data_IF_234208832687
#
_entry.id   IF_234208832687
#
_cell.length_a   1.000
_cell.length_b   1.000
_cell.length_c   1.000
_cell.angle_alpha   90.00
_cell.angle_beta   90.00
_cell.angle_gamma   90.00
#
_symmetry.space_group_name_H-M   'P 1'
#
loop_
_entity.id
_entity.type
_entity.pdbx_description
1 polymer ?
#
# COMPACT_ATOMS: atom_id res chain seq x y z
N UNK A 1 -22.23 5.18 -28.23
CA UNK A 1 -22.44 5.76 -26.91
C UNK A 1 -22.17 4.75 -26.03
N UNK A 2 -21.10 4.89 -25.60
CA UNK A 2 -20.98 3.80 -24.43
C UNK A 2 -21.78 4.01 -23.49
N UNK A 3 -22.84 3.04 -23.14
CA UNK A 3 -23.29 3.63 -21.94
C UNK A 3 -23.29 2.81 -20.57
N UNK A 4 -23.13 3.52 -19.59
CA UNK A 4 -22.41 3.49 -18.52
C UNK A 4 -23.19 2.58 -17.56
N UNK A 5 -24.40 1.94 -18.03
CA UNK A 5 -26.18 1.43 -17.27
C UNK A 5 -25.42 0.37 -16.53
N UNK A 6 -24.39 -0.80 -17.10
CA UNK A 6 -24.39 -2.19 -16.36
C UNK A 6 -22.97 -1.84 -15.55
N UNK A 7 -22.03 -1.07 -15.27
CA UNK A 7 -20.82 -0.73 -14.79
C UNK A 7 -20.98 -0.45 -13.31
N UNK A 8 -20.32 -1.31 -12.44
CA UNK A 8 -20.42 -1.61 -10.99
C UNK A 8 -19.22 0.34 -10.88
N UNK A 9 -18.29 0.18 -11.42
CA UNK A 9 -17.60 1.29 -11.44
C UNK A 9 -16.55 1.63 -12.34
N UNK A 10 -16.48 3.06 -12.47
CA UNK A 10 -15.90 3.77 -14.20
C UNK A 10 -14.29 4.37 -13.06
N UNK A 11 -13.68 3.80 -13.89
CA UNK A 11 -12.09 4.55 -13.27
C UNK A 11 -12.12 5.62 -14.99
N UNK A 12 -11.65 6.99 -14.02
CA UNK A 12 -11.58 7.68 -15.20
C UNK A 12 -9.83 8.37 -14.46
N UNK A 13 -9.07 8.43 -16.02
CA UNK A 13 -7.35 8.39 -15.75
C UNK A 13 -7.23 9.81 -16.84
N UNK A 14 -7.30 11.17 -15.74
CA UNK A 14 -7.18 12.53 -16.66
C UNK A 14 -5.70 12.67 -17.03
N UNK A 15 -4.92 12.89 -18.11
CA UNK A 15 -3.71 13.15 -18.53
C UNK A 15 -4.00 14.55 -18.77
N UNK A 16 -4.84 15.99 -18.98
CA UNK A 16 -4.86 16.60 -19.30
C UNK A 16 -5.04 17.36 -20.60
N UNK A 17 -5.23 16.01 -21.25
CA UNK A 17 -5.12 16.64 -23.20
C UNK A 17 -6.82 16.56 -23.78
N UNK A 18 -7.51 16.98 -22.58
CA UNK A 18 -8.63 17.36 -23.14
C UNK A 18 -10.00 16.33 -23.99
N UNK A 19 -9.89 15.42 -23.28
CA UNK A 19 -10.34 13.79 -23.44
C UNK A 19 -11.74 14.19 -22.66
N UNK A 20 -11.20 14.30 -20.93
CA UNK A 20 -12.60 14.39 -20.17
C UNK A 20 -13.05 16.10 -20.87
N UNK A 21 -13.82 16.04 -21.34
CA UNK A 21 -14.61 17.75 -20.88
C UNK A 21 -16.10 17.66 -20.12
N UNK A 22 -16.21 18.56 -20.19
CA UNK A 22 -17.23 19.08 -18.57
C UNK A 22 -18.57 17.98 -18.89
N UNK A 23 -18.61 18.46 -19.66
CA UNK A 23 -20.60 17.22 -20.54
C UNK A 23 -20.17 15.88 -20.17
N UNK A 24 -18.55 15.82 -20.41
CA UNK A 24 -18.01 14.50 -19.73
C UNK A 24 -18.06 13.15 -18.56
N UNK A 25 -17.74 14.80 -17.69
CA UNK A 25 -17.67 14.97 -16.28
C UNK A 25 -19.14 15.19 -15.38
N UNK A 26 -20.24 15.37 -16.06
CA UNK A 26 -21.57 15.61 -15.55
C UNK A 26 -21.99 14.50 -15.86
N UNK A 27 -21.54 13.84 -16.86
CA UNK A 27 -22.58 12.48 -17.13
C UNK A 27 -21.92 11.49 -16.71
N UNK A 28 -20.76 11.19 -16.18
CA UNK A 28 -20.18 10.35 -15.21
C UNK A 28 -19.99 10.60 -13.98
N UNK A 29 -20.39 12.05 -13.34
CA UNK A 29 -19.91 11.87 -11.74
C UNK A 29 -21.48 12.57 -11.32
N UNK A 30 -22.03 13.09 -12.29
CA UNK A 30 -23.34 13.91 -11.54
C UNK A 30 -24.83 13.67 -11.47
N UNK A 31 -24.78 12.43 -13.12
CA UNK A 31 -26.18 11.65 -13.38
C UNK A 31 -26.79 10.86 -11.86
N UNK A 32 -27.84 10.86 -12.28
CA UNK A 32 -29.01 10.31 -11.30
C UNK A 32 -28.45 8.28 -11.50
N UNK A 33 -28.53 7.90 -10.53
CA UNK A 33 -28.01 6.44 -10.80
C UNK A 33 -26.64 5.68 -11.36
N UNK A 34 -26.21 7.13 -11.21
CA UNK A 34 -24.43 6.64 -11.95
C UNK A 34 -23.91 5.35 -11.31
N UNK A 35 -22.73 4.89 -11.66
CA UNK A 35 -21.69 4.03 -10.56
C UNK A 35 -21.57 4.83 -10.17
N UNK A 36 -20.86 4.09 -9.21
CA UNK A 36 -19.19 4.94 -8.71
C UNK A 36 -18.44 4.64 -9.51
N UNK A 37 -17.91 6.26 -9.35
CA UNK A 37 -16.75 6.64 -10.18
C UNK A 37 -15.34 7.38 -9.62
N UNK A 38 -14.62 6.58 -9.77
CA UNK A 38 -12.81 6.91 -8.97
C UNK A 38 -11.68 7.42 -10.12
N UNK A 39 -11.90 8.75 -9.45
CA UNK A 39 -10.79 9.40 -10.63
C UNK A 39 -9.26 9.47 -10.32
N UNK A 40 -8.30 9.13 -11.01
CA UNK A 40 -6.57 9.93 -10.89
C UNK A 40 -6.90 11.11 -11.83
N UNK A 41 -6.73 12.27 -10.75
CA UNK A 41 -7.06 13.45 -11.24
C UNK A 41 -5.27 14.27 -11.99
N UNK A 42 -5.98 15.51 -12.54
CA UNK A 42 -5.13 16.38 -13.40
C UNK A 42 -5.36 17.56 -13.13
N UNK A 43 -3.41 18.43 -13.22
CA UNK A 43 -4.21 19.83 -13.19
C UNK A 43 -4.13 20.37 -11.85
N UNK A 44 -5.21 21.70 -11.36
CA UNK A 44 -5.04 22.82 -10.40
C UNK A 44 -6.70 22.51 -9.79
N UNK A 45 -7.53 22.78 -10.93
CA UNK A 45 -9.50 22.68 -10.40
C UNK A 45 -9.87 20.94 -10.68
N UNK A 46 -10.01 21.06 -8.88
CA UNK A 46 -10.42 19.63 -8.94
C UNK A 46 -12.05 19.57 -8.53
N UNK A 47 -12.55 21.06 -8.73
CA UNK A 47 -13.76 21.35 -8.62
C UNK A 47 -14.62 21.01 -9.77
N UNK A 48 -13.88 20.65 -11.46
CA UNK A 48 -14.43 19.64 -12.25
C UNK A 48 -14.60 18.21 -12.33
N UNK A 49 -14.60 17.45 -11.29
CA UNK A 49 -14.60 16.31 -10.40
C UNK A 49 -15.72 16.11 -9.53
N UNK A 50 -16.22 16.98 -9.36
CA UNK A 50 -17.90 17.33 -7.95
C UNK A 50 -18.30 16.14 -8.65
N UNK A 51 -18.75 15.75 -7.48
CA UNK A 51 -19.60 14.64 -7.49
C UNK A 51 -18.56 12.61 -8.07
N UNK A 52 -17.74 13.11 -8.18
CA UNK A 52 -16.93 11.50 -7.96
C UNK A 52 -17.26 11.19 -6.86
N UNK A 53 -16.77 9.41 -6.49
CA UNK A 53 -17.07 9.17 -5.09
C UNK A 53 -15.31 9.01 -5.03
N UNK A 54 -14.43 9.25 -5.40
CA UNK A 54 -13.29 8.97 -4.86
C UNK A 54 -12.03 9.91 -5.86
N UNK A 55 -11.41 10.34 -5.75
CA UNK A 55 -10.12 10.70 -6.40
C UNK A 55 -8.44 10.32 -5.73
N UNK A 56 -7.63 9.78 -6.30
CA UNK A 56 -6.39 9.46 -5.99
C UNK A 56 -5.41 10.68 -6.16
N UNK A 57 -5.49 11.38 -6.06
CA UNK A 57 -4.04 12.68 -6.19
C UNK A 57 -2.98 11.80 -6.01
N UNK A 58 -1.30 12.00 -6.22
CA UNK A 58 -0.39 12.13 -5.60
C UNK A 58 -0.28 13.13 -5.03
N UNK A 59 1.04 13.16 -4.02
CA UNK A 59 1.70 14.40 -3.30
C UNK A 59 1.66 15.51 -3.90
N UNK A 60 2.15 15.90 -5.43
CA UNK A 60 2.90 16.62 -5.81
C UNK A 60 1.28 16.97 -6.01
N UNK A 61 0.44 16.80 -6.76
CA UNK A 61 -1.05 17.07 -7.26
C UNK A 61 -1.86 17.25 -6.23
N UNK A 62 -1.82 16.90 -4.84
CA UNK A 62 -2.40 17.40 -4.00
C UNK A 62 -1.94 18.37 -3.92
N UNK A 63 -0.32 18.89 -3.43
CA UNK A 63 0.40 20.36 -3.32
C UNK A 63 -0.17 21.37 -4.33
N UNK A 64 -0.34 20.80 -5.67
CA UNK A 64 -0.56 21.50 -6.69
C UNK A 64 -1.94 22.40 -6.64
N UNK A 65 -2.67 21.51 -6.27
CA UNK A 65 -4.54 21.54 -6.07
C UNK A 65 -4.72 22.38 -5.19
N UNK A 66 -4.44 21.95 -3.71
CA UNK A 66 -4.68 23.39 -2.77
C UNK A 66 -3.66 24.22 -2.47
N UNK A 67 -2.67 24.43 -2.84
CA UNK A 67 -1.55 25.36 -2.88
C UNK A 67 -0.47 25.42 -1.67
N UNK A 68 -0.71 24.15 -0.40
CA UNK A 68 -0.28 23.60 0.33
C UNK A 68 1.03 22.46 -0.10
N UNK A 69 1.97 22.48 1.02
CA UNK A 69 3.30 21.49 1.15
C UNK A 69 2.75 20.53 1.96
N UNK A 70 2.88 19.69 1.32
CA UNK A 70 2.53 17.97 2.67
C UNK A 70 3.74 18.01 3.38
N UNK A 71 4.32 18.82 3.98
CA UNK A 71 5.64 18.32 4.40
C UNK A 71 5.31 17.31 6.09
N UNK A 72 4.14 17.63 6.84
CA UNK A 72 3.65 16.96 7.69
C UNK A 72 2.25 15.90 7.97
N UNK A 73 2.03 14.45 8.45
CA UNK A 73 0.68 14.64 8.67
C UNK A 73 -0.31 15.25 8.74
N UNK A 74 -0.13 16.48 9.61
CA UNK A 74 -1.06 17.02 9.47
C UNK A 74 -1.72 18.40 8.54
N UNK A 75 -0.48 18.49 7.26
CA UNK A 75 -0.72 18.98 6.25
C UNK A 75 -1.58 18.20 5.19
N UNK A 76 -0.99 16.65 5.40
CA UNK A 76 -1.67 15.89 4.54
C UNK A 76 -3.14 15.75 4.69
N UNK A 77 -3.62 15.84 6.34
CA UNK A 77 -5.16 15.72 6.50
C UNK A 77 -5.85 16.54 6.26
N UNK A 78 -5.07 18.22 6.17
CA UNK A 78 -5.64 19.28 5.78
C UNK A 78 -5.82 18.85 4.26
N UNK A 79 -5.49 18.79 3.64
CA UNK A 79 -4.91 18.64 2.02
C UNK A 79 -6.05 17.58 1.64
N UNK A 80 -6.23 16.63 2.19
CA UNK A 80 -7.47 16.28 1.73
C UNK A 80 -9.03 16.60 2.08
N UNK A 81 -8.81 16.39 3.59
CA UNK A 81 -10.21 17.68 3.94
C UNK A 81 -10.41 18.69 2.64
N UNK A 82 -9.83 19.52 2.45
CA UNK A 82 -10.28 20.39 1.43
C UNK A 82 -10.66 20.05 0.22
N UNK A 83 -9.68 19.38 -0.28
CA UNK A 83 -9.76 18.62 -1.70
C UNK A 83 -11.42 17.58 -1.66
N UNK A 84 -11.90 17.02 -0.36
CA UNK A 84 -12.90 16.33 -0.15
C UNK A 84 -14.15 17.31 -0.24
N UNK A 85 -14.26 18.09 0.35
CA UNK A 85 -14.70 19.65 0.66
C UNK A 85 -15.22 20.59 -0.77
N UNK A 86 -14.43 20.93 -1.90
CA UNK A 86 -13.97 21.30 -2.57
C UNK A 86 -14.79 20.65 -3.95
N UNK A 87 -14.86 19.53 -4.29
CA UNK A 87 -14.88 18.46 -4.87
C UNK A 87 -16.29 17.70 -4.59
N UNK A 88 -17.01 17.73 -3.54
CA UNK A 88 -18.31 17.31 -3.31
C UNK A 88 -17.81 15.56 -3.29
N UNK A 89 -16.59 14.76 -2.68
CA UNK A 89 -16.01 13.49 -2.79
C UNK A 89 -16.89 13.19 -1.71
N UNK A 90 -16.65 11.64 -1.70
CA UNK A 90 -17.14 10.81 -0.77
C UNK A 90 -15.86 10.81 0.10
N UNK A 91 -14.60 10.03 -0.87
CA UNK A 91 -13.37 10.26 -0.13
C UNK A 91 -12.30 10.64 -1.15
N UNK A 92 -10.93 10.82 -0.52
CA UNK A 92 -9.90 11.34 -0.99
C UNK A 92 -8.78 10.31 -0.63
N UNK A 93 -7.95 9.65 -1.30
CA UNK A 93 -6.67 8.85 -1.27
C UNK A 93 -5.56 9.63 -1.68
N UNK A 94 -4.84 10.40 -1.12
CA UNK A 94 -3.41 10.79 -1.50
C UNK A 94 -2.28 9.91 -1.67
N UNK A 95 -1.77 9.87 -2.58
CA UNK A 95 -0.41 8.91 -2.64
C UNK A 95 0.86 9.16 -2.16
N UNK A 96 1.76 8.77 -1.51
CA UNK A 96 2.62 9.64 -0.94
C UNK A 96 3.77 9.12 -1.03
N UNK A 97 4.19 8.03 -2.62
CA UNK A 97 5.30 7.31 -2.68
C UNK A 97 5.85 6.60 -1.72
N UNK A 98 7.18 6.31 -1.55
CA UNK A 98 7.46 5.46 -0.47
C UNK A 98 7.03 5.72 0.99
N UNK A 99 6.03 6.89 1.69
CA UNK A 99 5.07 6.42 2.57
C UNK A 99 4.25 5.75 2.62
N UNK A 100 3.37 5.66 1.15
CA UNK A 100 2.55 4.59 1.18
C UNK A 100 1.41 5.95 0.77
N UNK A 101 -0.07 5.57 1.45
CA UNK A 101 -0.89 5.99 0.74
C UNK A 101 -2.25 6.68 2.43
N UNK A 102 -2.41 7.64 2.32
CA UNK A 102 -3.18 8.50 3.33
C UNK A 102 -4.83 8.68 3.02
N UNK A 103 -5.69 7.83 3.41
CA UNK A 103 -7.07 8.53 2.77
C UNK A 103 -7.93 8.95 4.10
N UNK A 104 -9.04 10.10 3.56
CA UNK A 104 -9.66 10.59 4.24
C UNK A 104 -11.48 10.51 3.79
N UNK A 105 -12.04 10.10 4.79
CA UNK A 105 -13.49 10.14 4.49
C UNK A 105 -14.45 12.03 4.39
N UNK A 106 -14.77 12.40 3.23
CA UNK A 106 -15.29 13.70 3.42
C UNK A 106 -16.02 13.84 5.18
N UNK A 107 -16.83 13.26 5.47
CA UNK A 107 -17.23 13.07 7.03
C UNK A 107 -16.34 13.11 8.14
N UNK A 108 -15.29 12.96 7.66
CA UNK A 108 -14.42 12.63 8.36
C UNK A 108 -14.71 11.56 9.63
N UNK A 109 -15.14 10.80 9.53
CA UNK A 109 -16.05 9.42 10.04
C UNK A 109 -14.35 8.90 10.89
N UNK A 110 -13.70 8.62 9.42
CA UNK A 110 -12.66 7.46 9.08
C UNK A 110 -11.53 8.17 7.92
N UNK A 111 -10.38 7.96 8.64
CA UNK A 111 -8.77 8.35 7.79
C UNK A 111 -7.64 6.90 8.11
N UNK A 112 -7.30 6.61 7.31
CA UNK A 112 -6.46 5.60 6.79
C UNK A 112 -5.18 6.03 6.59
N UNK A 113 -3.79 5.61 6.96
CA UNK A 113 -2.77 5.48 6.49
C UNK A 113 -1.65 4.57 6.39
N UNK A 114 -1.75 3.92 5.00
CA UNK A 114 -1.42 3.02 4.93
C UNK A 114 0.13 2.62 4.20
N UNK A 115 1.08 1.93 5.35
CA UNK A 115 2.28 1.99 4.28
C UNK A 115 2.72 1.58 3.08
N UNK A 116 3.64 2.02 2.53
CA UNK A 116 4.13 1.42 1.44
C UNK A 116 4.80 0.11 1.68
N UNK A 117 4.74 -0.86 0.87
CA UNK A 117 5.25 -2.33 0.82
C UNK A 117 6.29 -2.82 0.14
N UNK A 118 7.16 -1.88 -0.77
CA UNK A 118 8.35 -2.25 -1.80
C UNK A 118 9.66 -2.29 -1.13
N UNK A 119 10.28 -3.18 -1.32
CA UNK A 119 11.38 -3.68 -1.07
C UNK A 119 12.19 -2.61 -1.69
N UNK A 120 12.34 -2.71 -2.50
CA UNK A 120 13.29 -1.79 -3.78
C UNK A 120 12.29 -1.29 -5.07
N UNK A 121 12.91 -0.32 -5.00
CA UNK A 121 11.98 0.71 -6.34
C UNK A 121 12.89 1.01 -7.67
N UNK A 122 12.78 0.59 -8.68
CA UNK A 122 13.95 0.45 -9.68
C UNK A 122 13.09 1.17 -10.12
N UNK A 123 11.29 1.92 -10.60
CA UNK A 123 10.55 2.35 -11.75
C UNK A 123 9.21 2.55 -11.12
N UNK A 124 9.01 3.88 -11.25
CA UNK A 124 7.57 4.41 -10.56
C UNK A 124 6.57 4.74 -11.45
N UNK A 125 6.91 4.24 -12.87
CA UNK A 125 6.24 4.88 -13.69
C UNK A 125 4.83 3.36 -13.44
N UNK A 126 3.42 4.11 -14.00
CA UNK A 126 2.55 3.16 -14.18
C UNK A 126 2.05 2.87 -12.60
N UNK A 127 2.55 3.29 -10.70
CA UNK A 127 2.33 2.81 -9.91
C UNK A 127 1.26 3.85 -9.56
N UNK A 128 0.89 4.30 -10.19
CA UNK A 128 -0.65 5.51 -10.22
C UNK A 128 -1.69 4.59 -10.93
N UNK A 129 -1.58 4.54 -11.73
CA UNK A 129 -2.17 3.73 -12.69
C UNK A 129 -2.68 2.49 -12.13
N UNK A 130 -2.11 1.56 -11.56
CA UNK A 130 -2.32 0.63 -10.78
C UNK A 130 -2.77 0.68 -9.30
N UNK A 131 -2.69 1.57 -8.66
CA UNK A 131 -3.24 2.02 -7.65
C UNK A 131 -4.73 1.80 -7.88
N UNK A 132 -5.12 3.06 -8.86
CA UNK A 132 -6.32 3.34 -9.28
C UNK A 132 -7.11 1.56 -9.76
N UNK A 133 -6.18 1.32 -10.53
CA UNK A 133 -6.90 -0.21 -11.00
C UNK A 133 -7.48 -0.73 -9.97
N UNK A 134 -6.44 -1.20 -9.13
CA UNK A 134 -6.63 -2.19 -7.77
C UNK A 134 -8.04 -1.79 -7.06
N UNK A 135 -7.93 -0.37 -6.51
CA UNK A 135 -9.02 0.14 -6.29
C UNK A 135 -9.90 0.03 -7.00
N UNK A 136 -10.67 0.24 -7.92
CA UNK A 136 -11.40 -0.16 -8.70
C UNK A 136 -12.23 -1.40 -8.85
N UNK A 137 -11.08 -2.42 -8.97
CA UNK A 137 -11.36 -4.19 -8.92
C UNK A 137 -11.71 -4.54 -7.32
N UNK A 138 -11.23 -4.01 -6.26
CA UNK A 138 -11.57 -4.63 -4.73
C UNK A 138 -12.78 -3.75 -4.79
N UNK A 139 -13.03 -2.56 -5.08
CA UNK A 139 -14.09 -2.00 -4.60
C UNK A 139 -15.33 -2.53 -5.62
N UNK A 140 -15.19 -3.32 -6.57
CA UNK A 140 -16.43 -3.75 -7.78
C UNK A 140 -16.63 -5.09 -7.12
N UNK A 141 -15.59 -5.59 -6.63
CA UNK A 141 -16.10 -7.33 -5.93
C UNK A 141 -16.43 -6.55 -4.37
N UNK A 142 -16.59 -6.47 -3.90
CA UNK A 142 -17.04 -5.57 -2.30
C UNK A 142 -16.35 -5.82 -1.03
N UNK A 143 -15.27 -5.56 -1.81
CA UNK A 143 -14.29 -5.00 -0.70
C UNK A 143 -14.42 -3.38 0.08
N UNK A 144 -14.46 -3.34 1.26
CA UNK A 144 -14.32 -2.09 1.71
C UNK A 144 -13.03 -1.12 1.66
N UNK A 145 -12.88 0.25 1.53
CA UNK A 145 -11.80 1.16 1.26
C UNK A 145 -10.55 0.84 2.07
N UNK A 146 -10.54 0.27 3.28
CA UNK A 146 -9.58 -0.08 3.76
C UNK A 146 -8.72 -1.07 2.89
N UNK A 147 -9.30 -2.75 3.17
CA UNK A 147 -9.12 -3.26 2.37
C UNK A 147 -8.55 -3.59 0.69
N UNK A 148 -9.63 -2.12 -0.04
CA UNK A 148 -8.54 -1.75 -1.35
C UNK A 148 -7.87 -1.26 -1.45
N UNK A 149 -7.08 0.08 -0.39
CA UNK A 149 -6.67 0.27 -0.35
C UNK A 149 -5.06 -0.19 -0.05
N UNK A 150 -5.40 -1.22 1.08
CA UNK A 150 -4.60 -2.55 1.21
C UNK A 150 -4.04 -3.67 0.23
N UNK A 151 -5.07 -3.72 -0.21
CA UNK A 151 -4.12 -4.42 -2.20
C UNK A 151 -3.91 -3.64 -3.19
N UNK A 152 -4.38 -2.22 -3.13
CA UNK A 152 -3.56 -1.30 -4.04
C UNK A 152 -2.11 -0.86 -3.63
N UNK A 153 -2.36 -0.84 -2.14
CA UNK A 153 -0.38 -1.04 -1.39
C UNK A 153 0.67 -2.04 -2.20
N UNK A 154 0.05 -3.53 -1.77
CA UNK A 154 0.85 -4.43 -2.79
C UNK A 154 0.98 -4.47 -4.36
N UNK A 155 -0.18 -3.51 -5.01
CA UNK A 155 -0.22 -3.78 -6.28
C UNK A 155 0.96 -2.45 -6.98
N UNK A 156 1.13 -1.82 -6.06
CA UNK A 156 1.33 -0.50 -6.36
C UNK A 156 3.67 -0.64 -5.94
N UNK A 157 3.31 -1.73 -4.76
CA UNK A 157 4.74 -2.40 -4.46
C UNK A 157 5.77 -3.39 -5.64
N UNK A 158 4.66 -3.84 -6.53
CA UNK A 158 4.66 -4.95 -7.30
C UNK A 158 5.33 -3.92 -9.12
N UNK A 159 4.58 -3.36 -9.12
CA UNK A 159 4.84 -2.23 -10.17
C UNK A 159 6.37 -1.60 -10.28
N UNK A 160 6.92 -1.37 -8.75
CA UNK A 160 7.91 -0.25 -8.76
C UNK A 160 8.92 -0.85 -8.93
N UNK A 161 9.15 -2.31 -8.78
CA UNK A 161 10.11 -3.63 -8.69
C UNK A 161 10.44 -4.34 -9.96
N UNK A 162 9.10 -3.58 -10.97
CA UNK A 162 9.36 -4.05 -12.66
C UNK A 162 10.00 -3.08 -13.09
N UNK A 163 10.80 -3.00 -14.23
CA UNK A 163 11.39 -1.91 -15.09
C UNK A 163 10.28 -1.95 -16.52
N UNK A 164 10.01 -0.77 -16.15
CA UNK A 164 8.90 -0.35 -17.87
C UNK A 164 7.58 -0.31 -16.52
N UNK A 165 6.43 0.06 -18.22
CA UNK A 165 5.30 -0.26 -17.65
C UNK A 165 4.96 -1.90 -17.88
N UNK A 166 4.62 -2.44 -16.40
CA UNK A 166 4.86 -3.61 -16.11
C UNK A 166 2.85 -4.38 -15.80
N UNK A 167 2.04 -4.73 -16.57
CA UNK A 167 1.11 -5.05 -15.47
C UNK A 167 0.76 -6.20 -14.83
N UNK A 168 0.06 -5.85 -13.72
CA UNK A 168 0.21 -6.42 -12.78
C UNK A 168 -1.11 -8.00 -12.77
N UNK A 169 -0.97 -8.94 -12.62
CA UNK A 169 -1.88 -9.66 -12.95
C UNK A 169 -2.66 -10.11 -11.62
N UNK A 170 -3.73 -10.76 -11.59
CA UNK A 170 -4.12 -11.43 -10.45
C UNK A 170 -3.43 -12.53 -9.74
N UNK A 171 -2.21 -13.01 -10.37
CA UNK A 171 -1.39 -13.97 -9.74
C UNK A 171 -0.38 -13.39 -8.82
N UNK A 172 0.25 -12.06 -9.88
CA UNK A 172 1.10 -11.62 -8.78
C UNK A 172 0.98 -10.98 -7.60
N UNK A 173 -0.61 -10.73 -7.73
CA UNK A 173 -1.57 -10.31 -6.26
C UNK A 173 -1.59 -11.68 -5.62
N UNK A 174 -2.10 -12.29 -5.59
CA UNK A 174 -2.14 -13.82 -4.79
C UNK A 174 -0.72 -13.80 -4.69
N UNK A 175 0.30 -14.33 -4.99
CA UNK A 175 1.82 -14.69 -4.76
C UNK A 175 2.41 -13.75 -3.57
N UNK A 176 2.43 -12.23 -4.01
CA UNK A 176 2.30 -11.42 -3.06
C UNK A 176 1.96 -11.45 -1.46
N UNK A 177 0.72 -11.56 -1.27
CA UNK A 177 -0.15 -11.82 -0.29
C UNK A 177 0.31 -13.22 0.12
N UNK A 178 0.05 -14.36 -0.15
CA UNK A 178 0.76 -15.22 0.12
C UNK A 178 2.27 -15.25 0.47
N UNK A 179 3.02 -14.77 -0.10
CA UNK A 179 4.60 -14.56 0.43
C UNK A 179 4.10 -13.58 2.10
N UNK A 180 3.32 -12.56 1.47
CA UNK A 180 3.49 -11.57 2.93
C UNK A 180 2.63 -12.37 4.63
N UNK A 181 1.92 -13.38 3.90
CA UNK A 181 1.30 -14.23 5.29
C UNK A 181 1.98 -15.38 5.45
N UNK A 182 3.11 -16.07 4.29
CA UNK A 182 4.50 -16.79 5.06
C UNK A 182 5.44 -15.71 5.93
N UNK A 183 5.46 -14.89 5.61
CA UNK A 183 6.81 -13.48 6.39
C UNK A 183 5.92 -13.63 7.66
N UNK A 184 4.82 -13.18 7.68
CA UNK A 184 4.27 -12.92 9.45
C UNK A 184 3.89 -13.72 9.82
N UNK A 185 3.78 -14.89 9.07
CA UNK A 185 3.67 -16.15 10.46
C UNK A 185 4.94 -16.48 10.28
N UNK A 186 5.90 -16.21 9.93
CA UNK A 186 7.89 -16.80 10.33
C UNK A 186 8.24 -15.93 11.49
N UNK A 187 7.40 -14.66 11.68
CA UNK A 187 7.57 -13.84 13.03
C UNK A 187 6.36 -13.92 14.11
N UNK A 188 6.57 -14.70 15.09
CA UNK A 188 6.46 -15.14 15.98
C UNK A 188 6.61 -14.75 17.67
N UNK A 189 5.77 -14.77 18.62
CA UNK A 189 5.46 -14.19 20.20
C UNK A 189 6.35 -15.29 20.77
N UNK A 190 6.56 -15.12 22.11
CA UNK A 190 7.13 -16.30 22.48
C UNK A 190 6.03 -17.22 23.21
N UNK A 191 5.13 -17.04 23.60
CA UNK A 191 3.49 -18.46 22.86
C UNK A 191 3.56 -18.96 21.98
N UNK A 192 3.13 -18.57 20.77
CA UNK A 192 3.34 -18.60 19.59
C UNK A 192 4.38 -19.34 19.11
N UNK A 193 5.60 -19.09 19.11
CA UNK A 193 6.86 -20.13 19.07
C UNK A 193 6.79 -21.07 19.97
N UNK A 194 6.24 -21.37 21.00
CA UNK A 194 6.32 -22.78 22.46
C UNK A 194 5.50 -23.30 21.48
N UNK A 195 4.37 -23.30 21.18
CA UNK A 195 3.59 -24.16 20.29
C UNK A 195 3.86 -24.19 19.10
N UNK A 196 4.12 -23.49 18.21
CA UNK A 196 5.11 -24.36 16.84
C UNK A 196 6.22 -25.38 17.24
N UNK A 197 6.87 -25.18 17.71
CA UNK A 197 8.43 -25.92 18.63
C UNK A 197 8.04 -27.05 19.31
N UNK A 198 6.38 -27.36 19.77
CA UNK A 198 5.48 -28.43 19.87
C UNK A 198 5.09 -29.29 18.89
N UNK A 199 4.11 -28.80 18.07
CA UNK A 199 3.37 -29.47 16.91
C UNK A 199 5.35 -29.66 16.04
N UNK A 200 6.13 -29.04 15.81
CA UNK A 200 7.29 -29.10 14.77
C UNK A 200 7.89 -30.78 15.89
N UNK A 201 8.29 -30.85 16.91
CA UNK A 201 8.70 -31.70 17.40
C UNK A 201 7.58 -33.62 17.90
N UNK A 202 6.46 -33.06 17.60
CA UNK A 202 5.42 -34.19 17.42
C UNK A 202 5.57 -34.89 16.17
N UNK A 203 6.15 -34.14 15.37
CA UNK A 203 6.02 -34.25 13.99
C UNK A 203 7.45 -35.33 13.53
N UNK A 204 8.10 -34.94 14.76
CA UNK A 204 9.68 -35.91 14.82
C UNK A 204 10.67 -35.06 13.93
N UNK A 205 10.46 -33.47 13.73
CA UNK A 205 10.92 -32.69 12.91
C UNK A 205 12.31 -32.04 13.75
N UNK A 206 13.79 -32.17 13.62
CA UNK A 206 14.86 -31.44 14.44
C UNK A 206 14.58 -29.97 13.96
N UNK A 207 14.57 -29.62 15.31
CA UNK A 207 14.52 -27.75 15.50
C UNK A 207 16.32 -27.21 15.77
N UNK A 208 16.71 -26.46 14.96
CA UNK A 208 17.74 -25.56 15.07
C UNK A 208 17.63 -24.70 15.47
N UNK A 209 18.33 -24.06 17.00
CA UNK A 209 18.38 -22.67 17.42
C UNK A 209 19.41 -21.71 17.38
N UNK A 210 19.44 -20.47 16.96
CA UNK A 210 20.49 -19.42 16.91
C UNK A 210 19.78 -18.07 17.07
N UNK A 211 20.42 -16.87 17.38
CA UNK A 211 20.38 -15.48 17.79
C UNK A 211 21.22 -14.71 17.33
N UNK A 212 21.08 -13.56 17.38
CA UNK A 212 21.78 -12.30 17.20
C UNK A 212 21.13 -11.09 16.94
N UNK A 213 21.87 -10.07 16.73
CA UNK A 213 21.13 -8.84 16.52
C UNK A 213 20.40 -8.35 15.27
N UNK A 214 21.35 -8.88 14.28
CA UNK A 214 20.91 -8.72 12.70
C UNK A 214 20.90 -7.39 12.55
N UNK A 215 21.25 -6.40 12.82
CA UNK A 215 21.21 -4.98 12.96
C UNK A 215 21.87 -4.30 11.47
N UNK A 216 22.73 -5.01 10.90
CA UNK A 216 23.16 -4.84 9.36
C UNK A 216 23.61 -6.52 9.08
N UNK A 217 22.59 -6.60 8.04
CA UNK A 217 22.74 -7.94 7.66
C UNK A 217 23.66 -7.81 6.32
N UNK A 218 24.64 -8.98 6.28
CA UNK A 218 25.27 -8.89 5.11
C UNK A 218 25.88 -10.76 4.86
N UNK A 219 26.32 -10.98 3.66
CA UNK A 219 26.83 -12.27 3.61
C UNK A 219 27.17 -13.22 4.44
N UNK A 220 28.11 -12.77 5.19
CA UNK A 220 28.21 -13.41 6.61
C UNK A 220 26.94 -13.84 7.14
N UNK A 221 26.14 -13.59 7.28
CA UNK A 221 25.27 -13.39 8.14
C UNK A 221 24.12 -14.59 7.38
N UNK A 222 23.84 -14.39 5.77
CA UNK A 222 23.45 -15.22 5.16
C UNK A 222 23.79 -16.78 4.96
N UNK A 223 25.51 -16.94 5.17
CA UNK A 223 26.00 -18.40 5.06
C UNK A 223 25.95 -19.01 6.26
N UNK A 224 25.69 -18.40 7.34
CA UNK A 224 25.82 -18.93 8.87
C UNK A 224 24.73 -19.11 9.45
N UNK A 225 23.31 -18.34 8.69
CA UNK A 225 21.88 -18.85 8.83
C UNK A 225 21.55 -20.36 7.46
N UNK A 226 22.20 -20.21 6.25
CA UNK A 226 22.22 -21.35 5.72
C UNK A 226 23.21 -23.08 6.67
N UNK A 227 23.79 -22.39 7.33
CA UNK A 227 24.70 -23.71 7.67
C UNK A 227 23.87 -24.27 8.78
N UNK A 228 23.59 -23.07 9.64
CA UNK A 228 22.40 -23.51 10.81
C UNK A 228 21.13 -24.49 10.12
N UNK A 229 20.37 -23.65 9.24
CA UNK A 229 19.58 -24.57 8.69
C UNK A 229 19.91 -25.93 8.43
N UNK A 230 21.24 -26.51 7.74
CA UNK A 230 21.47 -27.13 7.36
C UNK A 230 20.99 -28.85 8.22
N UNK A 231 21.55 -28.15 9.47
CA UNK A 231 21.42 -28.97 10.86
C UNK A 231 20.28 -29.68 11.24
N UNK A 232 19.27 -28.94 11.02
CA UNK A 232 18.08 -29.31 10.95
C UNK A 232 16.58 -29.12 10.07
N UNK A 233 15.60 -29.70 10.66
CA UNK A 233 14.30 -29.53 9.84
C UNK A 233 13.65 -27.85 10.13
N UNK A 234 14.01 -27.52 11.01
CA UNK A 234 13.15 -26.14 11.34
C UNK A 234 14.28 -25.29 12.19
N UNK A 235 14.52 -23.88 11.44
CA UNK A 235 15.78 -23.24 11.83
C UNK A 235 14.47 -22.26 12.98
N UNK A 236 14.87 -21.96 14.03
CA UNK A 236 14.36 -20.96 14.56
C UNK A 236 15.61 -19.74 15.38
N UNK A 237 15.35 -18.41 15.01
CA UNK A 237 16.11 -17.55 14.81
C UNK A 237 15.68 -16.71 15.96
N UNK A 238 15.95 -16.22 17.01
CA UNK A 238 16.09 -15.35 17.85
C UNK A 238 16.62 -13.82 17.55
N UNK A 239 15.90 -12.81 17.20
CA UNK A 239 16.31 -11.51 17.11
C UNK A 239 16.34 -10.62 18.52
N UNK A 240 17.84 -9.76 18.42
CA UNK A 240 17.70 -8.82 19.77
C UNK A 240 16.86 -7.57 19.07
N UNK A 241 15.99 -7.54 20.54
CA UNK A 241 14.51 -6.56 20.44
C UNK A 241 16.11 -5.03 20.46
N UNK A 242 15.79 -3.69 20.00
CA UNK A 242 15.99 -2.49 19.52
C UNK A 242 16.18 -1.90 21.11
N UNK A 243 16.39 -1.92 21.83
CA UNK A 243 16.93 -1.54 23.12
C UNK A 243 17.94 -2.99 23.53
N UNK A 244 17.87 -4.01 23.43
CA UNK A 244 18.90 -5.04 23.69
C UNK A 244 19.78 -4.20 22.95
N UNK A 245 19.93 -3.95 21.09
CA UNK A 245 20.71 -3.46 20.30
C UNK A 245 21.45 -2.46 20.74
N UNK A 246 20.79 -1.36 20.94
CA UNK A 246 20.80 -0.44 21.53
C UNK A 246 22.25 -0.70 22.65
N UNK A 247 21.54 -1.64 23.89
CA UNK A 247 22.52 -1.85 24.96
C UNK A 247 24.19 -2.19 24.42
N UNK A 248 23.98 -3.28 23.74
CA UNK A 248 25.31 -3.64 23.09
C UNK A 248 26.05 -2.72 22.34
N UNK A 249 25.22 -1.94 21.71
CA UNK A 249 26.19 -1.39 20.31
C UNK A 249 26.16 0.11 20.64
N UNK A 250 25.51 0.48 21.72
CA UNK A 250 25.88 1.95 21.70
C UNK A 250 24.42 2.71 20.78
N UNK A 251 24.53 4.35 21.05
CA UNK A 251 23.25 5.37 20.97
C UNK A 251 23.03 5.16 19.74
N UNK A 252 24.01 4.91 18.46
CA UNK A 252 23.51 5.46 17.19
C UNK A 252 23.07 3.41 16.20
N UNK A 253 22.18 2.80 17.38
CA UNK A 253 21.98 1.57 16.71
C UNK A 253 20.77 0.98 17.41
N UNK A 254 19.61 0.32 16.95
CA UNK A 254 19.99 -0.25 15.52
C UNK A 254 20.24 0.82 14.39
N UNK A 255 20.56 -0.18 13.11
CA UNK A 255 20.43 0.71 11.77
C UNK A 255 19.03 0.67 11.18
N UNK A 256 18.46 -1.28 11.28
CA UNK A 256 17.25 -1.22 11.00
C UNK A 256 16.66 -1.73 12.09
N UNK A 257 15.31 -1.17 12.37
CA UNK A 257 14.59 -1.11 13.60
C UNK A 257 13.52 -2.60 13.47
N UNK A 258 13.08 -3.13 14.24
CA UNK A 258 12.41 -4.21 14.32
C UNK A 258 10.60 -4.08 14.34
#
# INVERSE_FOLDING_TARGET
GVTHADADIVVVSDYGKGVLTERILDRLCRAPGRPRVLVDPKGRDYARYRGASLLTPNRVEAETATGMKLATPGDIREAARQLAEQSDLESVIITLGAQGMYCRLRDGSHEWSIPARARSVYDVTGAGDTVIAVLAFSLAVGADLEQAMRLATVGAGLTVQRFGVAAITRGDLEDALLESSRLSDKVCDHEALLRRIRHERGEGRRIVFTNGCFDVLHVGHLGYLQEARSYGDVLVVGVNSDASVKRLKGEGRPVNTH
#
